data_IF_760150183394
#
_entry.id   IF_760150183394
#
_cell.length_a   1.000
_cell.length_b   1.000
_cell.length_c   1.000
_cell.angle_alpha   90.00
_cell.angle_beta   90.00
_cell.angle_gamma   90.00
#
_symmetry.space_group_name_H-M   'P 1'
#
loop_
_entity.id
_entity.type
_entity.pdbx_description
1 polymer ?
#
# COMPACT_ATOMS: atom_id res chain seq x y z
N UNK A 1 29.77 9.61 -3.41
CA UNK A 1 28.11 9.71 -2.65
C UNK A 1 27.40 8.82 -3.81
N UNK A 2 26.65 7.97 -2.94
CA UNK A 2 25.69 7.56 -3.62
C UNK A 2 24.64 7.45 -4.09
N UNK A 3 24.21 7.93 -5.32
CA UNK A 3 22.89 8.16 -5.58
C UNK A 3 21.90 7.84 -4.57
N UNK A 4 20.62 8.70 -4.05
CA UNK A 4 19.81 8.04 -3.37
C UNK A 4 18.86 6.92 -3.69
N UNK A 5 18.65 6.08 -3.34
CA UNK A 5 17.56 4.94 -3.41
C UNK A 5 16.03 5.19 -4.08
N UNK A 6 15.84 4.82 -5.10
CA UNK A 6 14.40 5.38 -5.75
C UNK A 6 13.42 4.73 -4.86
N UNK A 7 12.18 5.75 -4.83
CA UNK A 7 10.73 5.37 -4.33
C UNK A 7 10.28 4.28 -5.67
N UNK A 8 10.11 2.92 -4.98
CA UNK A 8 9.32 2.67 -5.96
C UNK A 8 8.00 2.30 -5.59
N UNK A 9 6.84 2.76 -6.26
CA UNK A 9 5.44 2.77 -6.24
C UNK A 9 4.75 1.74 -7.59
N UNK A 10 4.30 0.78 -6.75
CA UNK A 10 3.44 -0.66 -7.32
C UNK A 10 2.19 -0.06 -7.45
N UNK A 11 1.81 -0.57 -8.97
CA UNK A 11 0.23 0.18 -9.54
C UNK A 11 -0.35 -1.14 -9.93
N UNK A 12 -0.59 -2.20 -9.15
CA UNK A 12 -1.87 -3.25 -9.91
C UNK A 12 -3.05 -2.48 -10.25
N UNK A 13 -3.41 -2.89 -11.45
CA UNK A 13 -4.94 -2.59 -12.26
C UNK A 13 -5.39 -3.21 -12.95
N UNK A 14 -6.41 -3.46 -13.51
CA UNK A 14 -7.71 -4.08 -14.03
C UNK A 14 -7.53 -3.67 -15.55
N UNK A 15 -7.78 -2.16 -15.63
CA UNK A 15 -7.57 -1.51 -16.83
C UNK A 15 -6.59 -0.36 -17.50
N UNK A 16 -5.50 -0.40 -16.60
CA UNK A 16 -4.34 0.31 -16.94
C UNK A 16 -4.21 1.79 -16.85
N UNK A 17 -5.38 2.00 -16.28
CA UNK A 17 -5.73 3.33 -15.49
C UNK A 17 -4.89 3.37 -14.34
N UNK A 18 -4.53 4.47 -13.45
CA UNK A 18 -5.00 5.60 -12.55
C UNK A 18 -4.62 6.64 -11.61
N UNK A 19 -5.40 6.93 -10.51
CA UNK A 19 -5.29 8.33 -10.34
C UNK A 19 -4.67 9.41 -10.30
N UNK A 20 -5.11 10.10 -11.35
CA UNK A 20 -3.55 11.23 -11.54
C UNK A 20 -3.32 12.11 -10.14
N UNK A 21 -4.12 12.12 -9.55
CA UNK A 21 -3.94 13.35 -8.40
C UNK A 21 -3.07 12.43 -7.50
N UNK A 22 -2.91 11.59 -7.21
CA UNK A 22 -2.67 10.03 -6.79
C UNK A 22 -1.07 9.76 -6.94
N UNK A 23 -0.84 9.73 -8.46
CA UNK A 23 0.24 9.93 -9.30
C UNK A 23 1.46 11.59 -9.25
N UNK A 24 0.37 12.34 -9.19
CA UNK A 24 1.20 13.58 -8.49
C UNK A 24 1.42 13.94 -7.37
N UNK A 25 0.82 13.09 -6.40
CA UNK A 25 1.70 13.23 -5.12
C UNK A 25 2.45 12.18 -4.67
N UNK A 26 2.73 11.45 -5.48
CA UNK A 26 4.08 10.70 -5.18
C UNK A 26 4.89 11.05 -5.84
N UNK A 27 4.82 11.56 -7.48
CA UNK A 27 5.78 12.81 -7.63
C UNK A 27 6.21 13.83 -6.67
N UNK A 28 5.27 15.04 -6.51
CA UNK A 28 5.74 15.67 -4.92
C UNK A 28 6.87 15.06 -4.03
N UNK A 29 6.03 13.77 -3.39
CA UNK A 29 6.95 13.13 -2.72
C UNK A 29 8.26 13.34 -3.22
N UNK A 30 8.70 12.48 -4.58
CA UNK A 30 9.89 12.25 -4.59
C UNK A 30 10.35 13.27 -4.69
N UNK A 31 9.73 14.87 -5.12
CA UNK A 31 10.77 16.03 -5.00
C UNK A 31 11.27 16.43 -3.90
N UNK A 32 10.21 16.32 -2.93
CA UNK A 32 10.46 16.71 -1.23
C UNK A 32 11.55 16.39 -0.85
N UNK A 33 11.97 14.85 -1.31
CA UNK A 33 12.92 13.54 -0.22
C UNK A 33 13.84 13.84 -1.47
N UNK A 34 13.95 14.37 -2.60
CA UNK A 34 15.03 14.87 -3.33
C UNK A 34 15.52 13.25 -3.50
N UNK A 35 15.06 11.92 -4.20
CA UNK A 35 14.80 11.10 -4.38
C UNK A 35 14.00 10.23 -5.65
N UNK A 36 14.60 9.59 -7.01
CA UNK A 36 13.61 9.22 -8.20
C UNK A 36 12.72 8.24 -7.40
N UNK A 37 11.97 8.77 -8.60
CA UNK A 37 10.33 7.98 -8.78
C UNK A 37 10.36 7.05 -9.85
N UNK A 38 10.08 5.35 -8.96
CA UNK A 38 9.90 4.59 -10.15
C UNK A 38 8.59 3.93 -10.21
N UNK A 39 7.68 3.98 -11.41
CA UNK A 39 6.37 3.64 -11.15
C UNK A 39 5.93 2.05 -11.85
N UNK A 40 5.91 0.90 -10.96
CA UNK A 40 5.65 -0.29 -11.53
C UNK A 40 4.02 -0.61 -12.08
N UNK A 41 3.59 -0.78 -12.75
CA UNK A 41 2.62 -0.62 -13.28
C UNK A 41 2.01 -1.89 -13.83
N UNK A 42 1.26 -3.15 -14.00
CA UNK A 42 0.68 -4.45 -14.26
C UNK A 42 -0.57 -4.51 -14.38
N UNK A 43 -1.06 -4.40 -15.49
CA UNK A 43 -2.38 -4.71 -15.93
C UNK A 43 -2.77 -6.48 -16.20
N UNK A 44 -4.07 -6.53 -15.70
CA UNK A 44 -4.39 -7.66 -15.73
C UNK A 44 -5.67 -7.88 -15.18
N UNK A 45 -6.94 -9.37 -15.72
CA UNK A 45 -7.91 -9.27 -15.73
C UNK A 45 -8.13 -9.06 -13.65
N UNK A 46 -7.61 -9.95 -13.34
CA UNK A 46 -7.85 -9.51 -11.93
C UNK A 46 -6.14 -8.83 -11.16
N UNK A 47 -6.51 -8.90 -10.11
CA UNK A 47 -5.31 -8.17 -9.24
C UNK A 47 -4.13 -8.75 -8.37
N UNK A 48 -4.49 -10.49 -7.80
CA UNK A 48 -3.22 -11.15 -8.15
C UNK A 48 -2.48 -11.27 -9.18
N UNK A 49 -2.59 -10.89 -10.04
CA UNK A 49 -2.41 -11.94 -11.30
C UNK A 49 -1.18 -10.12 -11.63
N UNK A 50 -2.42 -8.73 -11.49
CA UNK A 50 -1.46 -7.81 -12.05
C UNK A 50 0.08 -7.63 -10.78
N UNK A 51 -0.16 -7.87 -9.48
CA UNK A 51 0.41 -8.25 -8.13
C UNK A 51 1.71 -8.83 -8.90
N UNK A 52 1.84 -10.31 -9.26
CA UNK A 52 2.22 -11.00 -10.08
C UNK A 52 3.06 -10.58 -10.79
N UNK A 53 2.59 -10.25 -12.08
CA UNK A 53 3.49 -8.87 -12.66
C UNK A 53 4.14 -7.59 -12.41
N UNK A 54 3.98 -7.16 -11.33
CA UNK A 54 5.13 -6.37 -10.81
C UNK A 54 5.97 -6.89 -9.73
N UNK A 55 5.56 -7.83 -9.28
CA UNK A 55 6.84 -8.84 -8.71
C UNK A 55 7.92 -9.07 -9.84
N UNK A 56 7.05 -9.90 -10.85
CA UNK A 56 8.23 -10.35 -12.07
C UNK A 56 9.40 -8.53 -12.43
N UNK A 57 8.37 -7.44 -12.96
CA UNK A 57 9.23 -6.55 -12.96
C UNK A 57 10.24 -5.76 -11.50
N UNK A 58 9.63 -6.35 -10.82
CA UNK A 58 11.01 -6.11 -9.21
C UNK A 58 12.21 -7.02 -9.01
N UNK A 59 12.01 -7.93 -9.75
CA UNK A 59 13.17 -9.12 -9.99
C UNK A 59 13.54 -8.94 -11.25
N UNK A 60 13.25 -7.86 -12.04
CA UNK A 60 14.45 -7.84 -13.38
C UNK A 60 14.80 -5.97 -12.88
N UNK A 61 14.38 -5.65 -12.10
CA UNK A 61 15.29 -4.87 -11.94
C UNK A 61 15.84 -5.27 -10.44
N UNK A 62 16.53 -6.10 -9.80
CA UNK A 62 16.70 -6.68 -8.59
C UNK A 62 16.56 -6.53 -7.27
N UNK A 63 15.15 -6.15 -7.41
CA UNK A 63 15.07 -5.62 -6.02
C UNK A 63 14.76 -7.13 -4.89
N UNK A 64 15.33 -7.12 -4.11
CA UNK A 64 15.21 -7.95 -2.77
C UNK A 64 14.22 -7.58 -2.06
N UNK A 65 14.02 -8.52 -1.26
CA UNK A 65 13.03 -8.29 0.38
C UNK A 65 13.87 -8.00 1.25
N UNK A 66 14.59 -7.16 1.13
CA UNK A 66 14.79 -6.15 2.21
C UNK A 66 14.47 -4.61 1.50
N UNK A 67 14.07 -4.74 0.53
CA UNK A 67 13.47 -2.83 -0.11
C UNK A 67 12.20 -3.17 0.00
N UNK A 68 11.99 -1.78 0.31
CA UNK A 68 10.74 -1.10 0.55
C UNK A 68 10.11 -0.60 -0.25
N UNK A 69 9.01 -0.65 -0.85
CA UNK A 69 7.75 0.00 -1.59
C UNK A 69 6.50 0.02 -0.92
N UNK A 70 6.00 1.11 -2.04
CA UNK A 70 4.98 1.56 -1.77
C UNK A 70 3.77 0.61 -2.80
N UNK A 71 3.16 -0.09 -2.16
CA UNK A 71 1.78 -0.43 -2.57
C UNK A 71 0.69 0.26 -2.85
N UNK A 72 -0.15 0.75 -3.92
CA UNK A 72 -1.78 1.85 -3.87
C UNK A 72 -2.53 1.12 -5.18
N UNK A 73 -3.73 0.70 -4.27
CA UNK A 73 -4.40 0.25 -5.54
C UNK A 73 -5.08 1.92 -6.73
N UNK A 74 -4.62 1.44 -7.70
CA UNK A 74 -5.04 1.93 -8.99
C UNK A 74 -6.30 3.52 -8.80
N UNK A 75 -7.50 2.79 -7.89
CA UNK A 75 -8.64 3.75 -7.58
C UNK A 75 -8.74 4.55 -6.41
N UNK A 76 -7.28 4.24 -6.04
CA UNK A 76 -6.94 5.61 -4.69
C UNK A 76 -6.65 6.41 -4.63
N UNK A 77 -7.52 7.29 -4.44
CA UNK A 77 -7.35 8.73 -4.24
C UNK A 77 -6.94 9.51 -3.40
N UNK A 78 -5.91 10.39 -3.44
CA UNK A 78 -5.68 11.36 -2.76
C UNK A 78 -6.21 12.73 -2.21
N UNK A 79 -6.23 13.39 -0.87
CA UNK A 79 -6.31 15.03 -0.83
C UNK A 79 -5.22 15.96 -0.93
N UNK A 80 -5.36 17.49 -1.01
CA UNK A 80 -4.48 17.92 -0.52
C UNK A 80 -3.25 17.72 0.08
N UNK A 81 -3.09 17.34 1.16
CA UNK A 81 -2.47 17.08 2.38
C UNK A 81 -1.38 15.66 2.36
N UNK A 82 -1.72 15.22 0.99
CA UNK A 82 -1.40 13.76 0.59
C UNK A 82 0.28 13.63 1.34
N UNK A 83 1.25 14.49 0.69
CA UNK A 83 2.83 14.93 0.76
C UNK A 83 3.13 14.55 1.86
N UNK A 84 2.22 14.93 2.62
CA UNK A 84 3.27 15.03 3.81
C UNK A 84 2.83 13.61 4.80
N UNK A 85 1.42 13.23 4.74
CA UNK A 85 1.15 11.86 5.12
C UNK A 85 2.33 10.85 4.38
N UNK A 86 2.43 10.74 3.32
CA UNK A 86 3.31 10.04 2.31
C UNK A 86 4.45 10.03 3.23
N UNK A 87 5.54 11.47 3.33
CA UNK A 87 6.71 11.27 3.64
C UNK A 87 6.30 10.71 5.37
N UNK A 88 5.42 10.83 6.26
CA UNK A 88 5.51 10.56 7.54
C UNK A 88 5.16 9.13 7.19
N UNK A 89 4.73 8.48 6.69
CA UNK A 89 4.42 6.88 6.43
C UNK A 89 5.81 6.41 5.92
N UNK A 90 6.45 6.90 4.89
CA UNK A 90 7.92 6.62 5.07
C UNK A 90 9.22 6.13 5.48
N UNK A 91 8.81 7.48 6.72
CA UNK A 91 10.03 7.93 7.63
C UNK A 91 9.55 6.75 8.74
N UNK A 92 8.06 6.37 9.24
CA UNK A 92 7.61 5.08 10.27
C UNK A 92 8.37 3.78 9.75
N UNK A 93 7.69 3.78 8.16
CA UNK A 93 8.31 2.43 7.87
C UNK A 93 9.94 2.10 7.88
N UNK A 94 10.64 3.34 7.82
CA UNK A 94 11.76 3.30 7.14
C UNK A 94 13.07 2.55 8.69
N UNK A 95 11.79 3.62 9.90
CA UNK A 95 12.18 3.33 11.20
C UNK A 95 11.90 1.81 11.59
N UNK A 96 10.91 1.28 11.26
CA UNK A 96 10.28 0.21 11.25
C UNK A 96 10.92 -0.93 10.83
N UNK A 97 11.04 -2.45 11.26
CA UNK A 97 11.63 -3.32 11.49
C UNK A 97 11.32 -3.82 9.61
N UNK A 98 12.07 -5.03 8.91
CA UNK A 98 11.42 -5.35 7.68
C UNK A 98 9.85 -6.02 7.66
N UNK A 99 9.41 -6.33 8.44
CA UNK A 99 8.23 -7.12 8.64
C UNK A 99 7.10 -5.99 9.05
N UNK A 100 7.17 -4.90 9.41
CA UNK A 100 6.26 -3.87 9.17
C UNK A 100 5.64 -3.29 8.03
N UNK A 101 4.36 -3.27 8.14
CA UNK A 101 3.89 -2.41 6.79
C UNK A 101 3.27 -1.71 7.43
N UNK A 102 3.58 0.08 6.64
CA UNK A 102 2.66 0.75 7.15
C UNK A 102 1.42 0.95 6.08
N UNK A 103 0.59 1.33 7.10
CA UNK A 103 -0.94 1.08 6.02
C UNK A 103 -1.27 2.36 6.40
N UNK A 104 -2.27 3.14 5.60
CA UNK A 104 -3.58 4.21 5.77
C UNK A 104 -4.96 3.64 5.63
N UNK A 105 -5.77 3.67 6.57
CA UNK A 105 -7.35 3.58 6.71
C UNK A 105 -7.79 4.28 5.53
N UNK A 106 -8.63 3.18 4.82
CA UNK A 106 -9.15 4.64 3.27
C UNK A 106 -10.82 4.00 3.48
N UNK A 107 -11.39 5.47 3.25
CA UNK A 107 -12.79 5.08 2.99
C UNK A 107 -13.68 4.91 1.73
N UNK A 108 -14.21 3.91 1.82
CA UNK A 108 -14.93 3.03 0.75
C UNK A 108 -16.08 4.23 -0.20
N UNK A 109 -16.27 4.01 -0.98
CA UNK A 109 -17.37 4.45 -2.06
C UNK A 109 -18.84 4.63 -0.79
N UNK A 110 -19.19 3.73 0.13
CA UNK A 110 -20.44 3.57 0.73
C UNK A 110 -20.26 4.36 1.72
N UNK A 111 -18.76 4.97 2.60
CA UNK A 111 -18.28 5.88 3.19
C UNK A 111 -17.85 5.05 4.81
N UNK A 112 -18.06 3.69 4.39
CA UNK A 112 -17.24 3.21 5.35
C UNK A 112 -15.77 2.97 5.53
N UNK A 113 -15.10 2.87 6.19
CA UNK A 113 -13.77 2.93 6.91
C UNK A 113 -13.18 1.25 6.09
N UNK A 114 -12.65 0.86 5.39
CA UNK A 114 -11.81 -0.25 5.20
C UNK A 114 -10.68 -0.54 6.04
N UNK A 115 -10.50 -1.03 7.35
CA UNK A 115 -9.64 -0.74 8.47
C UNK A 115 -9.77 -2.59 8.86
N UNK A 116 -8.63 -2.44 9.89
CA UNK A 116 -8.81 -4.12 10.29
C UNK A 116 -10.09 -4.61 10.83
N UNK A 117 -10.60 -5.68 10.19
CA UNK A 117 -11.53 -6.60 10.85
C UNK A 117 -10.25 -7.41 11.73
N UNK A 118 -10.35 -7.32 12.60
CA UNK A 118 -10.40 -8.19 13.81
C UNK A 118 -10.92 -9.67 13.88
N UNK A 119 -10.77 -10.56 13.66
CA UNK A 119 -11.45 -11.62 13.26
C UNK A 119 -11.64 -12.57 14.72
N UNK A 120 -11.50 -11.62 15.83
CA UNK A 120 -11.86 -12.22 17.26
C UNK A 120 -12.71 -11.23 17.89
N UNK A 121 -14.05 -10.94 17.36
CA UNK A 121 -15.36 -10.32 17.29
C UNK A 121 -15.06 -8.93 16.16
N UNK A 122 -16.29 -8.59 15.72
CA UNK A 122 -16.35 -7.75 14.96
C UNK A 122 -16.27 -6.09 15.44
N UNK A 123 -15.64 -6.13 16.10
CA UNK A 123 -15.38 -4.60 16.63
C UNK A 123 -14.66 -3.50 15.79
N UNK A 124 -15.61 -2.60 14.87
CA UNK A 124 -14.83 -1.70 14.30
C UNK A 124 -13.90 -0.98 15.88
N UNK A 125 -12.15 -0.92 15.30
CA UNK A 125 -11.34 -0.72 16.20
C UNK A 125 -11.74 1.09 15.53
N UNK A 126 -12.27 1.61 16.72
CA UNK A 126 -12.50 3.00 16.19
C UNK A 126 -11.29 4.02 16.14
N UNK A 127 -11.10 4.81 15.08
CA UNK A 127 -10.07 5.33 14.86
C UNK A 127 -9.27 6.20 15.74
N UNK A 128 -7.81 5.85 15.87
CA UNK A 128 -7.16 6.77 16.94
C UNK A 128 -7.14 8.27 17.07
N UNK A 129 -6.93 9.07 18.04
CA UNK A 129 -6.35 10.55 18.01
C UNK A 129 -5.81 10.74 16.92
N UNK A 130 -5.69 12.32 16.40
CA UNK A 130 -4.64 12.68 15.22
C UNK A 130 -2.96 12.16 15.68
N UNK A 131 -2.95 12.00 14.59
CA UNK A 131 -1.41 11.83 15.04
C UNK A 131 -0.59 10.23 15.27
N UNK A 132 -1.79 9.68 16.03
CA UNK A 132 -1.24 7.93 16.73
C UNK A 132 -0.86 7.20 15.34
N UNK A 133 -0.05 6.01 15.64
CA UNK A 133 0.11 4.71 14.92
C UNK A 133 -0.06 3.75 16.29
N UNK A 134 -1.40 3.08 15.28
CA UNK A 134 -1.96 1.64 16.03
C UNK A 134 -1.15 0.91 15.16
N UNK A 135 -0.77 0.02 16.42
CA UNK A 135 -0.02 -1.28 15.75
C UNK A 135 -0.59 -2.67 15.80
N UNK A 136 -0.91 -3.25 14.99
CA UNK A 136 -1.55 -4.55 14.92
C UNK A 136 -1.07 -5.21 14.36
N UNK A 137 -0.47 -6.84 15.26
CA UNK A 137 -0.09 -8.13 14.97
C UNK A 137 -0.58 -9.19 14.48
N UNK A 138 -1.97 -8.58 13.95
CA UNK A 138 -2.91 -9.84 12.73
C UNK A 138 -3.71 -8.74 12.59
N UNK A 139 -3.39 -8.33 11.26
CA UNK A 139 -5.02 -7.26 10.31
C UNK A 139 -4.57 -8.11 8.82
N UNK A 140 -5.59 -8.36 8.72
CA UNK A 140 -5.90 -8.16 7.41
C UNK A 140 -6.17 -6.95 6.91
N UNK A 141 -5.36 -6.08 5.73
CA UNK A 141 -5.39 -5.03 5.46
C UNK A 141 -5.09 -5.22 3.96
N UNK A 142 -5.96 -4.77 2.91
CA UNK A 142 -6.59 -4.50 1.80
C UNK A 142 -5.03 -3.73 1.69
N UNK A 143 -4.19 -4.12 0.58
CA UNK A 143 -2.65 -3.46 -0.17
C UNK A 143 -3.21 -2.05 -0.81
N UNK A 144 -4.49 -1.56 -0.02
CA UNK A 144 -4.98 -0.42 -0.67
C UNK A 144 -4.22 1.10 -0.81
N UNK A 145 -3.15 1.14 0.38
CA UNK A 145 -2.47 2.09 0.22
C UNK A 145 -1.04 1.46 1.77
N UNK A 146 -0.06 0.79 1.45
CA UNK A 146 0.65 0.37 1.92
C UNK A 146 2.44 0.64 1.71
N UNK A 147 3.01 1.17 2.57
CA UNK A 147 4.52 1.24 2.38
C UNK A 147 5.24 -0.21 3.37
N UNK A 148 5.83 -0.54 3.02
CA UNK A 148 7.19 -1.80 3.34
C UNK A 148 7.77 -2.77 2.82
N UNK A 149 8.54 -3.40 3.32
CA UNK A 149 9.62 -4.74 2.84
C UNK A 149 8.62 -5.40 2.11
N UNK A 150 8.69 -5.57 0.78
CA UNK A 150 8.63 -7.28 -0.48
C UNK A 150 8.87 -7.77 -0.56
N UNK A 151 8.05 -9.33 -0.70
CA UNK A 151 9.18 -10.85 -1.76
C UNK A 151 8.75 -10.57 -2.54
N UNK A 152 9.26 -10.33 -3.45
CA UNK A 152 9.18 -10.45 -5.05
C UNK A 152 9.52 -12.09 -5.50
N UNK A 153 9.72 -12.78 -4.61
CA UNK A 153 9.43 -14.60 -4.73
C UNK A 153 8.00 -14.85 -4.20
N UNK A 154 7.41 -14.14 -3.90
CA UNK A 154 6.04 -14.49 -3.40
C UNK A 154 5.47 -14.66 -4.55
N UNK A 155 4.12 -15.52 -4.37
CA UNK A 155 2.96 -15.58 -5.56
C UNK A 155 2.01 -15.42 -5.19
N UNK A 156 1.04 -14.08 -5.76
CA UNK A 156 -0.18 -13.87 -4.97
C UNK A 156 -1.09 -14.81 -5.58
N UNK A 157 -1.89 -15.22 -4.61
CA UNK A 157 -2.86 -16.03 -5.52
C UNK A 157 -4.33 -15.69 -5.72
N UNK A 158 -5.01 -16.44 -6.82
CA UNK A 158 -6.21 -15.88 -7.44
C UNK A 158 -7.34 -16.34 -6.80
N UNK A 159 -8.02 -16.73 -5.70
CA UNK A 159 -9.00 -17.39 -5.04
C UNK A 159 -9.87 -16.77 -4.29
N UNK A 160 -11.02 -17.03 -3.70
CA UNK A 160 -12.02 -16.53 -3.33
C UNK A 160 -12.10 -16.13 -1.77
N UNK A 161 -11.31 -16.43 -1.10
CA UNK A 161 -10.84 -15.81 0.03
C UNK A 161 -10.18 -14.20 -0.26
N UNK A 162 -9.42 -13.73 -1.16
CA UNK A 162 -8.92 -12.38 -1.15
C UNK A 162 -7.76 -12.75 -0.99
N UNK A 163 -7.07 -12.29 -2.29
CA UNK A 163 -5.06 -12.24 -2.15
C UNK A 163 -4.16 -11.55 -0.68
N UNK A 164 -4.95 -10.71 -0.49
CA UNK A 164 -4.89 -9.67 0.70
C UNK A 164 -4.55 -10.79 2.38
N UNK A 165 -5.86 -11.38 2.11
CA UNK A 165 -6.23 -12.75 3.16
C UNK A 165 -4.91 -13.43 3.14
N UNK A 166 -4.50 -13.71 1.71
CA UNK A 166 -3.45 -15.32 1.94
C UNK A 166 -1.99 -14.95 1.91
N UNK A 167 -1.70 -13.45 1.58
CA UNK A 167 -0.62 -12.76 1.71
C UNK A 167 -0.39 -12.46 3.93
N UNK A 168 -1.45 -12.35 4.53
CA UNK A 168 -1.20 -12.14 5.65
C UNK A 168 -0.80 -13.59 6.78
N UNK A 169 -1.59 -15.04 6.17
CA UNK A 169 -1.59 -15.84 6.47
C UNK A 169 0.00 -16.25 6.46
N UNK A 170 0.14 -16.11 4.93
CA UNK A 170 1.72 -16.60 4.81
C UNK A 170 2.70 -15.95 4.97
N UNK A 171 2.46 -15.07 6.00
CA UNK A 171 4.02 -13.91 6.42
C UNK A 171 3.11 -13.52 8.22
N UNK A 172 2.80 -14.23 8.97
CA UNK A 172 2.62 -14.49 10.45
C UNK A 172 3.61 -13.65 10.86
N UNK A 173 4.61 -13.73 10.53
CA UNK A 173 5.40 -12.78 11.42
C UNK A 173 5.17 -10.91 10.86
N UNK A 174 4.19 -10.60 9.91
CA UNK A 174 3.97 -9.65 9.59
C UNK A 174 3.23 -8.67 10.31
N UNK A 175 3.82 -7.39 10.68
CA UNK A 175 2.98 -6.64 11.59
C UNK A 175 2.18 -5.28 10.33
N UNK A 176 1.07 -5.35 10.71
CA UNK A 176 1.08 -3.84 10.04
C UNK A 176 0.49 -2.78 11.25
N UNK A 177 1.01 -1.43 10.97
CA UNK A 177 0.91 -0.19 11.52
C UNK A 177 0.13 0.81 10.89
N UNK A 178 -1.07 1.30 11.65
CA UNK A 178 -1.94 2.16 10.40
C UNK A 178 -1.53 3.11 10.97
N UNK A 179 -1.47 4.37 9.89
CA UNK A 179 -1.05 5.52 10.25
C UNK A 179 -2.26 6.60 10.25
N UNK A 180 -2.69 6.77 11.52
CA UNK A 180 -4.01 7.98 11.69
C UNK A 180 -3.25 9.18 12.13
N UNK A 181 -4.26 10.29 11.33
CA UNK A 181 -5.62 10.11 10.88
C UNK A 181 -5.32 10.73 9.78
N UNK A 182 -4.57 10.00 8.55
CA UNK A 182 -4.81 10.12 7.16
C UNK A 182 -5.50 8.98 6.53
N UNK A 183 -6.67 9.36 5.50
CA UNK A 183 -7.74 8.59 5.18
C UNK A 183 -8.02 9.21 3.62
N UNK A 184 -7.21 8.35 2.95
CA UNK A 184 -7.63 8.73 1.02
C UNK A 184 -8.81 7.95 0.87
N UNK A 185 -9.41 8.53 -0.06
CA UNK A 185 -10.71 7.75 -0.60
C UNK A 185 -10.42 6.79 -1.49
N UNK A 186 -11.34 5.67 -1.16
CA UNK A 186 -11.01 4.63 -2.60
C UNK A 186 -12.32 5.14 -2.99
N UNK A 187 -12.16 5.31 -5.12
CA UNK A 187 -13.42 5.24 -5.81
C UNK A 187 -13.49 4.62 -6.57
N UNK A 188 -14.12 3.92 -6.69
CA UNK A 188 -14.51 2.65 -7.68
C UNK A 188 -14.95 3.78 -9.40
N UNK A 189 -14.69 3.48 -10.26
CA UNK A 189 -15.05 4.43 -11.64
C UNK A 189 -16.54 3.67 -11.68
N UNK A 190 -17.34 4.31 -11.38
CA UNK A 190 -18.75 3.22 -11.76
C UNK A 190 -18.63 3.97 -13.07
N UNK A 191 -18.42 3.11 -14.12
CA UNK A 191 -18.92 2.82 -15.70
C UNK A 191 -20.11 3.17 -16.05
N UNK A 192 -20.57 4.70 -16.34
CA UNK A 192 -21.63 4.54 -17.09
C UNK A 192 -22.31 3.72 -18.47
#
# INVERSE_FOLDING_TARGET
MSDPAPIYLCLPTRDGTAQVRSLEAFHYLALSVRRPLLILMAEASNIPRARNGIHDGLRQLGIGRTQKVWWMDSDIRFDAGAVEHLAAMMRIGDEAGRHVLVAAHYRMVDGRFQGLRHREGDEHVEPAPEGAVTRSPKGATGFGLVYGATDPAYVWHADAEGEDIHWWRDHPAAEVWWYEPWRPAHQKVVSL
#
